data_IF_537758057727
#
_entry.id   IF_537758057727
#
_cell.length_a   1.000
_cell.length_b   1.000
_cell.length_c   1.000
_cell.angle_alpha   90.00
_cell.angle_beta   90.00
_cell.angle_gamma   90.00
#
_symmetry.space_group_name_H-M   'P 1'
#
loop_
_entity.id
_entity.type
_entity.pdbx_description
1 polymer ?
#
# COMPACT_ATOMS: atom_id res chain seq x y z
N UNK A 1 18.14 22.27 -60.75
CA UNK A 1 16.68 22.57 -60.71
C UNK A 1 16.65 22.19 -58.99
N UNK A 2 17.86 22.90 -58.47
CA UNK A 2 17.54 23.14 -56.55
C UNK A 2 16.89 24.19 -56.34
N UNK A 3 15.59 24.06 -56.24
CA UNK A 3 14.33 24.70 -55.68
C UNK A 3 14.70 25.37 -54.09
N UNK A 4 15.47 26.69 -54.03
CA UNK A 4 16.11 27.24 -52.76
C UNK A 4 14.88 27.05 -51.78
N UNK A 5 15.24 26.47 -50.91
CA UNK A 5 14.25 26.98 -49.60
C UNK A 5 14.24 28.22 -48.81
N UNK A 6 13.07 28.50 -49.40
CA UNK A 6 13.01 30.46 -48.80
C UNK A 6 13.43 30.40 -48.17
N UNK A 7 13.67 31.25 -47.35
CA UNK A 7 14.28 32.32 -46.23
C UNK A 7 13.27 32.18 -44.98
N UNK A 8 13.80 31.14 -43.98
CA UNK A 8 13.04 31.03 -42.51
C UNK A 8 13.07 32.16 -41.79
N UNK A 9 11.87 33.50 -42.03
CA UNK A 9 11.95 34.54 -41.03
C UNK A 9 12.17 33.65 -39.63
N UNK A 10 13.33 34.27 -38.92
CA UNK A 10 13.49 33.52 -37.60
C UNK A 10 12.62 34.16 -36.79
N UNK A 11 11.86 32.83 -36.06
CA UNK A 11 10.86 33.53 -35.07
C UNK A 11 11.54 34.34 -34.10
N UNK A 12 11.19 35.77 -33.51
CA UNK A 12 12.19 36.52 -32.62
C UNK A 12 11.67 35.97 -30.90
N UNK A 13 12.19 34.92 -30.46
CA UNK A 13 11.51 34.48 -28.99
C UNK A 13 12.31 35.84 -28.16
N UNK A 14 11.46 35.94 -27.34
CA UNK A 14 10.94 36.78 -26.11
C UNK A 14 11.14 35.66 -24.82
N UNK A 15 12.50 37.29 -23.92
CA UNK A 15 11.96 35.73 -22.71
C UNK A 15 13.61 36.52 -22.17
N UNK A 16 13.11 36.54 -20.44
CA UNK A 16 14.72 36.93 -19.75
C UNK A 16 16.02 36.28 -20.28
N UNK A 17 15.72 34.89 -20.58
CA UNK A 17 17.60 34.18 -20.72
C UNK A 17 16.71 33.69 -22.15
N UNK A 18 17.83 33.78 -22.82
CA UNK A 18 18.07 33.03 -24.58
C UNK A 18 18.13 31.71 -24.26
N UNK A 19 17.82 30.88 -25.25
CA UNK A 19 17.97 29.52 -25.33
C UNK A 19 19.14 28.96 -25.23
N UNK A 20 20.53 29.37 -24.77
CA UNK A 20 21.67 29.11 -24.35
C UNK A 20 22.00 28.93 -23.30
N UNK A 21 21.17 30.57 -22.68
CA UNK A 21 21.08 30.78 -21.21
C UNK A 21 20.34 29.36 -20.73
N UNK A 22 19.24 29.87 -21.08
CA UNK A 22 18.19 28.62 -19.98
C UNK A 22 18.80 26.74 -20.59
N UNK A 23 19.64 26.27 -21.32
CA UNK A 23 19.92 25.65 -21.41
C UNK A 23 21.04 25.02 -19.89
N UNK A 24 22.33 26.13 -19.58
CA UNK A 24 22.76 25.76 -18.40
C UNK A 24 21.76 26.07 -17.35
N UNK A 25 21.42 26.89 -16.90
CA UNK A 25 20.54 27.09 -15.86
C UNK A 25 19.82 25.80 -15.49
N UNK A 26 18.82 25.15 -16.34
CA UNK A 26 18.33 24.11 -16.51
C UNK A 26 19.22 22.85 -16.22
N UNK A 27 20.62 22.82 -16.46
CA UNK A 27 21.32 21.60 -15.95
C UNK A 27 22.00 22.21 -14.66
N UNK A 28 21.83 23.40 -13.85
CA UNK A 28 22.81 23.64 -12.89
C UNK A 28 21.14 23.17 -11.80
N UNK A 29 20.15 24.03 -12.50
CA UNK A 29 19.02 23.59 -11.25
C UNK A 29 19.11 22.06 -11.03
N UNK A 30 19.10 20.99 -12.04
CA UNK A 30 18.77 19.86 -11.88
C UNK A 30 19.82 19.68 -11.08
N UNK A 31 21.81 19.47 -10.97
CA UNK A 31 22.31 19.52 -10.28
C UNK A 31 22.41 19.65 -8.97
N UNK A 32 21.34 21.00 -8.67
CA UNK A 32 21.10 21.43 -7.38
C UNK A 32 20.25 20.11 -6.73
N UNK A 33 19.01 20.07 -7.60
CA UNK A 33 18.26 19.13 -6.71
C UNK A 33 18.86 17.90 -6.62
N UNK A 34 19.82 17.05 -7.42
CA UNK A 34 20.44 16.04 -7.10
C UNK A 34 21.52 16.53 -5.70
N UNK A 35 22.00 16.82 -5.34
CA UNK A 35 22.49 18.29 -4.60
C UNK A 35 22.03 17.93 -2.90
N UNK A 36 20.70 18.47 -2.89
CA UNK A 36 19.75 18.44 -1.95
C UNK A 36 19.63 17.30 -1.87
N UNK A 37 19.30 16.21 -2.18
CA UNK A 37 19.15 14.66 -2.22
C UNK A 37 19.78 14.01 -1.57
N UNK A 38 21.03 14.27 -1.95
CA UNK A 38 22.11 13.44 -1.62
C UNK A 38 22.86 14.33 -0.06
N UNK A 39 22.60 15.49 0.57
CA UNK A 39 22.89 15.90 1.69
C UNK A 39 21.62 15.80 2.67
N UNK A 40 20.70 15.04 2.37
CA UNK A 40 19.72 14.46 3.14
C UNK A 40 19.96 13.13 4.17
N UNK A 41 21.03 12.45 3.52
CA UNK A 41 22.22 11.58 3.96
C UNK A 41 20.91 10.37 3.69
N UNK A 42 20.99 8.75 4.36
CA UNK A 42 20.38 7.66 4.03
C UNK A 42 19.65 7.49 5.54
N UNK A 43 18.69 6.93 6.17
CA UNK A 43 18.31 6.29 7.58
C UNK A 43 19.28 4.82 7.31
N UNK A 44 19.38 4.52 8.90
CA UNK A 44 19.35 3.02 8.93
C UNK A 44 18.24 2.37 8.65
N UNK A 45 18.36 1.47 8.01
CA UNK A 45 17.00 0.47 8.16
C UNK A 45 17.22 -0.88 9.48
N UNK A 46 16.59 -0.89 10.25
CA UNK A 46 16.42 -2.18 11.56
C UNK A 46 15.36 -2.73 11.15
N UNK A 47 15.47 -3.94 11.16
CA UNK A 47 14.75 -5.26 10.93
C UNK A 47 13.75 -5.72 12.40
N UNK A 48 13.01 -6.73 13.17
CA UNK A 48 12.64 -6.73 14.31
C UNK A 48 13.40 -8.58 14.80
N UNK A 49 14.85 -8.67 14.00
CA UNK A 49 14.97 -9.80 14.15
C UNK A 49 14.78 -11.41 14.12
N UNK A 50 13.35 -11.20 13.63
CA UNK A 50 12.28 -12.35 13.49
C UNK A 50 13.04 -13.71 12.56
N UNK A 51 13.51 -13.38 11.14
CA UNK A 51 14.35 -14.24 10.51
C UNK A 51 15.69 -14.33 10.92
N UNK A 52 16.06 -14.34 11.92
CA UNK A 52 17.21 -15.15 13.08
C UNK A 52 16.92 -15.86 14.06
N UNK A 53 15.84 -14.92 14.75
CA UNK A 53 15.83 -15.95 16.36
C UNK A 53 14.81 -17.20 15.95
N UNK A 54 13.80 -17.39 15.11
CA UNK A 54 13.05 -18.46 15.12
C UNK A 54 13.79 -19.71 14.33
N UNK A 55 14.22 -20.58 15.31
CA UNK A 55 15.06 -21.82 14.80
C UNK A 55 14.31 -23.14 14.69
N UNK A 56 14.23 -23.86 13.76
CA UNK A 56 14.11 -25.45 13.36
C UNK A 56 14.70 -26.61 14.29
N UNK A 57 14.32 -27.36 14.30
CA UNK A 57 14.83 -28.47 15.27
C UNK A 57 16.52 -28.84 14.76
N UNK A 58 17.00 -28.58 13.58
CA UNK A 58 18.15 -28.36 13.29
C UNK A 58 19.37 -27.24 13.64
N UNK A 59 18.62 -26.57 14.48
CA UNK A 59 19.43 -25.00 14.78
C UNK A 59 19.71 -24.03 13.48
N UNK A 60 19.07 -24.00 12.04
CA UNK A 60 18.86 -22.84 11.88
C UNK A 60 17.63 -22.60 11.81
N UNK A 61 17.44 -20.85 11.01
CA UNK A 61 16.55 -20.32 10.81
C UNK A 61 15.41 -21.08 10.24
N UNK A 62 13.86 -20.95 10.83
CA UNK A 62 12.91 -21.50 10.13
C UNK A 62 11.62 -20.49 9.55
N UNK A 63 12.32 -19.60 9.45
CA UNK A 63 11.41 -18.24 8.95
C UNK A 63 9.87 -18.24 8.74
N UNK A 64 9.49 -18.71 10.08
CA UNK A 64 8.32 -18.73 10.39
C UNK A 64 7.76 -17.29 10.20
N UNK A 65 7.76 -16.61 10.87
CA UNK A 65 7.79 -14.89 10.46
C UNK A 65 7.88 -14.42 9.38
N UNK A 66 8.59 -14.96 8.57
CA UNK A 66 9.08 -13.99 7.08
C UNK A 66 7.80 -14.27 5.98
N UNK A 67 7.55 -13.54 5.05
CA UNK A 67 7.12 -13.43 3.68
C UNK A 67 7.10 -15.04 2.99
N UNK A 68 6.78 -15.76 2.75
CA UNK A 68 7.50 -17.43 2.10
C UNK A 68 5.83 -17.74 1.12
N UNK A 69 5.06 -16.66 0.90
CA UNK A 69 3.87 -17.27 -0.50
C UNK A 69 4.13 -17.33 -1.53
N UNK A 70 3.98 -18.64 -2.23
CA UNK A 70 4.78 -19.10 -3.42
C UNK A 70 5.62 -19.88 -3.54
N UNK A 71 6.74 -20.16 -1.91
CA UNK A 71 7.66 -20.95 -2.07
C UNK A 71 6.97 -22.26 -1.86
N UNK A 72 7.88 -23.37 -1.92
CA UNK A 72 7.14 -24.04 -1.45
C UNK A 72 7.24 -24.46 0.57
N UNK A 73 6.19 -24.97 0.85
CA UNK A 73 5.58 -25.28 2.03
C UNK A 73 5.81 -27.10 2.20
N UNK A 74 6.10 -26.78 4.11
CA UNK A 74 5.70 -28.48 4.74
C UNK A 74 4.22 -28.85 5.05
N UNK A 75 3.67 -29.90 5.37
CA UNK A 75 1.93 -29.92 5.99
C UNK A 75 1.38 -28.69 6.68
N UNK A 76 2.68 -28.35 8.07
CA UNK A 76 2.19 -26.65 8.50
C UNK A 76 2.16 -25.68 8.12
N UNK A 77 2.23 -25.65 6.16
CA UNK A 77 2.68 -24.29 5.86
C UNK A 77 3.54 -23.54 6.34
N UNK A 78 5.00 -24.21 6.99
CA UNK A 78 6.11 -23.80 7.26
C UNK A 78 7.09 -23.92 5.98
N UNK A 79 7.91 -22.65 5.88
CA UNK A 79 8.56 -22.73 4.15
C UNK A 79 9.72 -23.82 4.64
N UNK A 80 10.08 -24.73 3.00
CA UNK A 80 11.29 -25.17 2.96
C UNK A 80 12.52 -24.05 3.21
N UNK A 81 13.28 -24.73 4.03
CA UNK A 81 14.23 -23.46 4.45
C UNK A 81 15.18 -23.61 3.08
N UNK A 82 15.58 -24.41 1.98
CA UNK A 82 16.30 -24.26 1.26
C UNK A 82 15.66 -23.24 -0.25
N UNK A 83 14.42 -23.38 -0.33
CA UNK A 83 13.44 -22.32 -0.98
C UNK A 83 13.73 -20.63 -0.84
N UNK A 84 13.46 -20.61 0.75
CA UNK A 84 13.78 -19.44 1.48
C UNK A 84 15.13 -19.27 1.36
N UNK A 85 16.22 -19.75 1.19
CA UNK A 85 17.50 -19.62 1.09
C UNK A 85 17.76 -19.11 -0.57
N UNK A 86 16.99 -19.56 -1.28
CA UNK A 86 16.99 -19.18 -2.99
C UNK A 86 16.67 -17.63 -3.12
N UNK A 87 15.58 -17.25 -2.33
CA UNK A 87 14.93 -15.61 -2.23
C UNK A 87 16.08 -14.83 -1.83
N UNK A 88 16.72 -15.37 -0.63
CA UNK A 88 17.87 -14.77 -0.07
C UNK A 88 18.82 -14.22 -1.03
N UNK A 89 19.65 -15.45 -1.73
CA UNK A 89 20.35 -14.82 -2.74
C UNK A 89 20.33 -14.39 -3.33
N UNK A 90 18.69 -14.32 -4.51
CA UNK A 90 18.80 -13.47 -5.65
C UNK A 90 18.57 -11.67 -5.03
N UNK A 91 18.30 -11.67 -4.16
CA UNK A 91 17.82 -10.11 -3.32
C UNK A 91 19.69 -9.91 -2.77
N UNK A 92 20.12 -10.78 -1.90
CA UNK A 92 21.63 -10.36 -2.15
C UNK A 92 22.23 -9.87 -3.05
N UNK A 93 22.32 -10.77 -4.67
CA UNK A 93 22.97 -10.76 -5.46
C UNK A 93 22.32 -9.81 -6.45
N UNK A 94 21.46 -9.48 -6.33
CA UNK A 94 20.77 -8.73 -7.21
C UNK A 94 21.00 -9.12 -8.75
N UNK A 95 21.06 -10.33 -9.12
CA UNK A 95 21.56 -10.59 -10.49
C UNK A 95 20.10 -11.11 -10.90
N UNK A 96 19.61 -11.00 -12.06
CA UNK A 96 18.20 -10.97 -12.88
C UNK A 96 18.19 -13.05 -12.86
N UNK A 97 19.15 -13.40 -13.02
CA UNK A 97 19.78 -15.09 -13.35
C UNK A 97 19.28 -15.66 -12.13
N UNK A 98 20.02 -15.01 -10.66
CA UNK A 98 19.14 -15.41 -9.18
C UNK A 98 17.61 -15.44 -8.59
N UNK A 99 17.54 -14.23 -9.25
CA UNK A 99 15.73 -14.72 -9.47
C UNK A 99 15.01 -15.73 -10.59
N UNK A 100 15.40 -15.53 -11.92
CA UNK A 100 15.04 -16.51 -12.31
C UNK A 100 14.76 -17.74 -11.43
N UNK A 101 16.06 -18.06 -10.99
CA UNK A 101 16.45 -19.10 -9.98
C UNK A 101 15.99 -19.70 -8.62
N UNK A 102 14.83 -18.59 -8.50
CA UNK A 102 13.86 -18.69 -7.48
C UNK A 102 13.12 -20.01 -7.15
N UNK A 103 13.09 -20.77 -6.37
CA UNK A 103 12.33 -21.96 -5.77
C UNK A 103 11.03 -21.67 -5.60
N UNK A 104 10.03 -22.37 -6.60
CA UNK A 104 8.66 -21.26 -6.31
C UNK A 104 7.55 -22.71 -5.93
N UNK A 105 6.87 -22.80 -4.95
CA UNK A 105 6.10 -23.99 -4.93
C UNK A 105 5.19 -24.35 -6.37
N UNK A 106 3.67 -23.87 -6.47
CA UNK A 106 2.97 -24.28 -7.61
C UNK A 106 3.53 -23.35 -8.82
N UNK A 107 4.28 -22.28 -8.80
CA UNK A 107 4.36 -21.55 -9.88
C UNK A 107 3.98 -19.89 -9.64
N UNK A 108 3.14 -19.64 -8.81
CA UNK A 108 2.54 -18.47 -8.62
C UNK A 108 3.90 -17.98 -8.63
N UNK A 109 4.15 -16.52 -9.70
CA UNK A 109 5.39 -15.71 -9.19
C UNK A 109 5.23 -14.43 -8.42
N UNK A 110 6.52 -14.22 -8.24
CA UNK A 110 6.48 -12.88 -7.01
C UNK A 110 6.15 -11.72 -7.98
N UNK A 111 5.67 -10.70 -7.40
CA UNK A 111 5.52 -9.33 -7.57
C UNK A 111 6.68 -8.54 -7.58
N UNK A 112 7.35 -8.35 -9.10
CA UNK A 112 8.56 -7.48 -8.85
C UNK A 112 9.57 -7.40 -7.37
N UNK A 113 10.73 -8.93 -7.56
CA UNK A 113 10.99 -7.84 -6.45
C UNK A 113 12.37 -7.14 -6.37
N UNK A 114 13.03 -7.05 -7.53
CA UNK A 114 13.74 -6.65 -7.97
C UNK A 114 13.39 -4.80 -7.92
N UNK A 115 12.07 -4.34 -7.80
CA UNK A 115 11.85 -2.81 -7.60
C UNK A 115 12.41 -2.17 -6.65
N UNK A 116 13.26 -2.80 -5.29
CA UNK A 116 13.72 -1.95 -4.61
C UNK A 116 14.90 -1.40 -4.87
N UNK A 117 15.75 -2.10 -6.21
CA UNK A 117 17.03 -1.49 -6.75
C UNK A 117 16.85 -0.75 -8.11
N UNK A 118 15.80 0.16 -7.88
CA UNK A 118 15.39 0.77 -9.20
C UNK A 118 15.67 2.46 -8.48
N UNK A 119 16.55 3.26 -9.09
CA UNK A 119 16.72 4.84 -9.17
C UNK A 119 15.77 5.26 -9.82
N UNK A 120 15.77 6.11 -8.95
CA UNK A 120 14.63 7.57 -9.80
C UNK A 120 15.39 9.23 -10.14
N UNK A 121 15.02 9.92 -10.87
CA UNK A 121 15.46 11.02 -11.34
C UNK A 121 15.41 12.48 -10.44
N UNK A 122 14.37 12.04 -9.88
CA UNK A 122 13.93 13.29 -8.58
C UNK A 122 13.06 12.78 -7.02
N UNK A 123 13.03 13.03 -6.32
CA UNK A 123 12.81 12.80 -5.04
C UNK A 123 13.89 12.05 -4.37
N UNK A 124 13.46 11.82 -3.21
CA UNK A 124 14.68 10.81 -2.12
C UNK A 124 14.93 9.18 -3.03
N UNK A 125 16.19 8.74 -2.93
CA UNK A 125 16.63 7.82 -3.88
C UNK A 125 15.34 6.73 -2.34
N UNK A 126 14.98 5.28 -3.17
CA UNK A 126 14.42 4.14 -2.72
C UNK A 126 14.63 3.66 -1.36
N UNK A 127 16.09 4.20 -0.97
CA UNK A 127 16.84 3.35 0.20
C UNK A 127 16.73 4.00 1.32
N UNK A 128 16.64 5.79 0.79
CA UNK A 128 16.68 6.45 1.84
C UNK A 128 15.57 7.03 2.73
N UNK A 129 14.42 6.33 3.09
CA UNK A 129 13.61 6.64 3.96
C UNK A 129 13.34 4.81 4.87
N UNK A 130 13.57 4.95 5.65
CA UNK A 130 13.14 3.90 6.60
C UNK A 130 11.85 3.92 6.96
N UNK A 131 10.95 2.74 7.47
CA UNK A 131 10.30 2.64 8.83
C UNK A 131 10.60 1.90 9.29
N UNK A 132 9.30 2.10 10.51
CA UNK A 132 9.90 1.14 11.86
C UNK A 132 10.19 0.04 11.57
N UNK A 133 10.52 -1.42 12.55
CA UNK A 133 10.29 -2.36 12.50
C UNK A 133 9.21 -3.34 13.15
N UNK A 134 8.57 -3.83 12.27
CA UNK A 134 7.17 -4.77 12.49
C UNK A 134 7.05 -5.18 13.95
N UNK A 135 5.69 -5.20 14.62
CA UNK A 135 5.85 -6.11 15.36
C UNK A 135 5.54 -7.77 15.28
N UNK A 136 6.22 -7.78 16.28
CA UNK A 136 7.11 -9.75 16.24
C UNK A 136 5.93 -9.75 16.50
N UNK A 137 5.43 -11.51 15.73
CA UNK A 137 4.99 -12.41 15.89
C UNK A 137 4.54 -13.15 17.91
N UNK A 138 5.65 -12.75 18.61
CA UNK A 138 5.42 -12.93 19.96
C UNK A 138 5.36 -11.62 20.52
N UNK A 139 4.48 -10.98 19.99
CA UNK A 139 4.58 -9.23 21.10
C UNK A 139 2.65 -8.99 20.94
N UNK A 140 2.63 -8.27 21.94
CA UNK A 140 1.52 -8.02 22.37
C UNK A 140 -0.12 -7.33 21.31
N UNK A 141 1.52 -6.60 20.37
CA UNK A 141 1.02 -5.57 19.44
C UNK A 141 0.23 -6.30 18.27
N UNK A 142 1.77 -7.23 17.76
CA UNK A 142 1.16 -7.99 16.14
C UNK A 142 -0.07 -8.79 16.53
N UNK A 143 -0.46 -9.65 17.84
CA UNK A 143 -1.74 -10.28 18.45
C UNK A 143 -2.78 -9.32 18.27
N UNK A 144 -2.80 -8.12 18.73
CA UNK A 144 -3.79 -7.49 18.95
C UNK A 144 -4.05 -6.83 17.49
N UNK A 145 -3.34 -6.30 16.83
CA UNK A 145 -3.29 -6.49 15.20
C UNK A 145 -4.49 -7.44 14.39
N UNK A 146 -4.08 -8.79 14.48
CA UNK A 146 -4.31 -9.95 14.31
C UNK A 146 -5.86 -9.63 14.68
N UNK A 147 -6.13 -9.76 15.74
CA UNK A 147 -7.90 -9.81 16.89
C UNK A 147 -8.68 -8.87 15.54
N UNK A 148 -7.80 -7.61 15.53
CA UNK A 148 -8.44 -6.50 14.88
C UNK A 148 -8.65 -7.01 13.30
N UNK A 149 -7.92 -7.36 12.70
CA UNK A 149 -8.46 -7.81 11.45
C UNK A 149 -9.43 -9.73 11.38
N UNK A 150 -9.12 -10.08 12.62
CA UNK A 150 -10.39 -11.39 12.24
C UNK A 150 -11.79 -10.63 12.89
N UNK A 151 -12.12 -9.61 13.55
CA UNK A 151 -13.21 -8.71 13.80
C UNK A 151 -13.69 -8.33 12.50
N UNK A 152 -12.33 -7.22 11.77
CA UNK A 152 -13.03 -6.91 10.44
C UNK A 152 -13.40 -7.92 9.21
N UNK A 153 -13.00 -9.08 10.09
CA UNK A 153 -13.66 -10.28 8.64
C UNK A 153 -14.87 -10.96 9.40
N UNK A 154 -15.17 -10.85 10.75
CA UNK A 154 -16.72 -10.77 10.94
C UNK A 154 -18.00 -10.17 10.81
N UNK A 155 -16.92 -8.96 10.29
CA UNK A 155 -18.42 -7.86 10.20
C UNK A 155 -18.01 -6.93 8.81
N UNK A 156 -17.76 -7.92 8.00
CA UNK A 156 -17.62 -7.07 6.17
C UNK A 156 -18.54 -6.71 5.81
N UNK A 157 -19.62 -7.76 6.16
CA UNK A 157 -20.96 -7.34 5.62
C UNK A 157 -22.36 -6.60 6.45
N UNK A 158 -21.65 -5.77 7.90
CA UNK A 158 -22.44 -4.84 8.61
C UNK A 158 -22.27 -3.72 7.98
N UNK A 159 -23.12 -2.94 7.66
CA UNK A 159 -23.31 -0.92 6.96
C UNK A 159 -22.54 -0.36 7.98
N UNK A 160 -21.53 0.07 7.48
CA UNK A 160 -20.93 1.28 8.66
C UNK A 160 -21.92 2.50 8.92
N UNK A 161 -23.47 2.66 8.43
CA UNK A 161 -24.50 3.47 9.10
C UNK A 161 -25.12 2.77 10.08
N UNK A 162 -24.82 1.54 10.39
CA UNK A 162 -25.36 0.51 11.18
C UNK A 162 -24.54 0.13 12.63
N UNK A 163 -23.66 0.38 12.50
CA UNK A 163 -22.65 0.44 13.21
C UNK A 163 -22.85 0.54 14.99
N UNK A 164 -23.32 1.98 14.86
CA UNK A 164 -24.02 2.28 16.35
C UNK A 164 -24.77 1.75 16.75
N UNK A 165 -25.54 1.16 16.43
CA UNK A 165 -26.30 -0.26 16.82
C UNK A 165 -26.26 -1.27 16.91
N UNK A 166 -25.76 -2.12 16.13
CA UNK A 166 -25.23 -3.53 15.77
C UNK A 166 -24.56 -3.86 17.23
N UNK A 167 -25.29 -5.52 17.94
CA UNK A 167 -24.39 -5.97 19.06
C UNK A 167 -23.41 -6.42 18.63
N UNK A 168 -23.04 -6.77 17.67
CA UNK A 168 -21.29 -7.89 16.93
C UNK A 168 -20.60 -6.37 16.71
N UNK A 169 -20.75 -5.27 16.33
CA UNK A 169 -19.90 -4.30 16.58
C UNK A 169 -19.47 -3.67 17.75
N UNK A 170 -20.49 -4.10 18.97
CA UNK A 170 -19.98 -2.99 20.30
C UNK A 170 -19.57 -4.61 20.74
N UNK A 171 -19.46 -5.79 20.35
CA UNK A 171 -18.78 -6.86 21.19
C UNK A 171 -17.53 -6.65 20.34
N UNK A 172 -16.92 -6.07 19.33
CA UNK A 172 -15.66 -5.79 18.48
C UNK A 172 -15.09 -5.13 19.06
N UNK A 173 -15.71 -3.63 19.68
CA UNK A 173 -15.21 -2.59 20.33
C UNK A 173 -14.72 -3.03 22.06
N UNK A 174 -15.67 -3.65 22.65
CA UNK A 174 -15.46 -4.15 23.70
C UNK A 174 -14.46 -5.24 23.90
N UNK A 175 -14.16 -6.08 22.32
CA UNK A 175 -13.13 -7.08 22.94
C UNK A 175 -11.44 -6.76 22.75
N UNK A 176 -11.98 -5.31 21.75
CA UNK A 176 -10.04 -4.93 21.41
C UNK A 176 -10.37 -4.11 22.52
N UNK A 177 -10.48 -3.04 23.29
CA UNK A 177 -10.67 -2.65 24.38
C UNK A 177 -9.90 -3.35 25.34
N UNK A 178 -9.93 -4.67 25.43
CA UNK A 178 -9.54 -5.54 26.75
C UNK A 178 -7.99 -5.67 26.51
N UNK A 179 -7.33 -5.74 24.89
CA UNK A 179 -5.93 -6.11 24.24
C UNK A 179 -4.94 -5.18 25.25
N UNK A 180 -3.84 -5.79 25.81
CA UNK A 180 -3.17 -5.66 26.70
C UNK A 180 -1.69 -4.55 25.74
N UNK A 181 -1.76 -4.76 24.01
CA UNK A 181 -1.69 -3.73 23.37
C UNK A 181 -1.77 -4.21 21.93
N UNK A 182 -3.19 -2.45 22.04
CA UNK A 182 -3.66 -2.12 20.71
C UNK A 182 -3.63 -0.09 20.62
N UNK A 183 -3.22 -0.01 19.24
CA UNK A 183 -3.43 1.26 19.28
C UNK A 183 -4.16 1.85 18.20
N UNK A 184 -5.64 1.11 18.01
CA UNK A 184 -6.61 1.73 17.08
C UNK A 184 -6.59 3.46 18.25
N UNK A 185 -8.12 3.94 17.48
CA UNK A 185 -8.56 5.41 18.40
C UNK A 185 -9.19 4.89 19.47
N UNK A 186 -9.01 5.66 20.35
CA UNK A 186 -9.75 5.23 21.39
C UNK A 186 -10.25 6.72 22.49
N UNK A 187 -11.56 6.42 22.61
CA UNK A 187 -12.33 7.56 23.16
C UNK A 187 -12.42 7.30 25.05
N UNK A 188 -12.13 7.64 25.91
CA UNK A 188 -11.49 7.52 27.55
C UNK A 188 -11.12 5.82 27.52
N UNK A 189 -9.99 5.93 26.82
CA UNK A 189 -9.48 4.91 26.99
C UNK A 189 -10.04 3.26 26.28
N UNK A 190 -10.65 3.61 25.49
CA UNK A 190 -11.76 2.21 25.10
C UNK A 190 -12.22 2.52 23.77
N UNK A 191 -12.04 1.75 22.87
CA UNK A 191 -12.54 1.43 21.62
C UNK A 191 -14.14 1.58 21.68
N UNK A 192 -14.85 2.49 20.32
CA UNK A 192 -16.04 2.26 20.64
C UNK A 192 -16.32 1.99 19.05
N UNK A 193 -17.85 1.78 19.17
CA UNK A 193 -18.45 1.85 17.62
C UNK A 193 -17.86 3.13 16.53
N UNK A 194 -17.87 3.86 16.86
CA UNK A 194 -17.55 5.42 16.48
C UNK A 194 -16.01 5.36 16.11
N UNK A 195 -15.20 4.77 17.07
CA UNK A 195 -13.42 4.44 16.77
C UNK A 195 -12.90 3.05 16.18
N UNK A 196 -14.38 2.22 16.02
CA UNK A 196 -14.20 0.64 15.53
C UNK A 196 -13.29 1.08 13.90
N UNK A 197 -12.23 0.32 13.51
CA UNK A 197 -11.94 0.17 12.51
C UNK A 197 -11.17 1.36 11.71
N UNK A 198 -11.37 2.47 12.53
CA UNK A 198 -11.32 3.67 11.92
C UNK A 198 -9.19 4.03 12.02
N UNK A 199 -8.93 5.09 11.19
CA UNK A 199 -7.66 5.53 11.11
C UNK A 199 -7.16 6.55 12.34
N UNK A 200 -5.98 7.27 12.38
CA UNK A 200 -5.34 7.68 13.40
C UNK A 200 -4.82 9.33 13.13
N UNK A 201 -5.16 9.75 11.78
CA UNK A 201 -4.81 10.88 11.39
C UNK A 201 -6.09 11.95 11.91
N UNK A 202 -6.04 13.62 11.39
CA UNK A 202 -7.08 14.51 12.04
C UNK A 202 -7.77 14.00 10.75
N UNK A 203 -8.86 14.03 11.29
CA UNK A 203 -10.48 14.07 10.44
C UNK A 203 -10.85 12.97 10.39
N UNK A 204 -10.13 11.67 10.95
CA UNK A 204 -10.80 10.35 10.35
C UNK A 204 -11.68 9.93 11.13
N UNK A 205 -11.44 10.32 12.28
CA UNK A 205 -12.63 10.09 13.36
C UNK A 205 -14.21 11.05 13.59
N UNK A 206 -14.19 12.14 12.36
CA UNK A 206 -14.70 13.37 12.28
C UNK A 206 -15.86 12.39 11.45
N UNK A 207 -17.75 13.00 11.67
CA UNK A 207 -18.02 12.39 10.55
C UNK A 207 -18.23 11.08 9.92
N UNK A 208 -19.32 10.40 8.61
CA UNK A 208 -19.24 8.95 8.21
C UNK A 208 -18.01 8.39 8.10
N UNK A 209 -18.12 7.37 8.16
CA UNK A 209 -17.41 6.18 7.88
C UNK A 209 -15.97 6.63 6.86
N UNK A 210 -17.06 6.71 5.73
CA UNK A 210 -16.36 6.78 3.80
C UNK A 210 -16.55 8.06 3.72
N UNK A 211 -15.28 8.49 3.12
CA UNK A 211 -14.58 9.80 2.67
C UNK A 211 -15.87 10.38 1.43
N UNK A 212 -16.00 11.49 1.74
CA UNK A 212 -17.18 12.22 0.70
C UNK A 212 -16.62 12.07 -0.44
N UNK A 213 -15.40 11.96 -0.89
CA UNK A 213 -14.57 11.85 -2.13
C UNK A 213 -15.01 11.00 -2.89
N UNK A 214 -15.11 9.35 -1.93
CA UNK A 214 -15.72 8.11 -2.33
C UNK A 214 -17.21 8.08 -2.71
N UNK A 215 -17.80 9.28 -2.23
CA UNK A 215 -19.22 8.78 -2.74
C UNK A 215 -19.37 10.04 -3.86
N UNK A 216 -19.25 11.29 -4.16
CA UNK A 216 -19.61 11.92 -5.31
C UNK A 216 -18.86 11.74 -6.42
N UNK A 217 -19.86 11.60 -7.50
CA UNK A 217 -19.43 11.82 -9.07
C UNK A 217 -18.02 12.43 -9.48
N UNK A 218 -17.42 11.59 -9.67
CA UNK A 218 -16.28 12.33 -10.22
C UNK A 218 -16.60 12.93 -11.77
N UNK A 219 -16.19 14.57 -11.47
CA UNK A 219 -16.05 15.01 -13.05
C UNK A 219 -14.61 14.62 -14.16
N UNK A 220 -14.58 14.18 -15.26
CA UNK A 220 -13.75 13.75 -15.92
C UNK A 220 -14.33 13.75 -17.54
N UNK A 221 -13.74 15.57 -17.41
CA UNK A 221 -13.50 16.39 -18.57
C UNK A 221 -15.21 16.37 -19.05
N UNK A 222 -15.14 16.00 -20.12
CA UNK A 222 -16.80 16.17 -20.66
C UNK A 222 -17.27 14.94 -20.29
N UNK A 223 -17.25 14.25 -19.44
CA UNK A 223 -18.10 12.70 -18.72
C UNK A 223 -17.79 12.70 -17.17
N UNK A 224 -18.51 11.90 -17.04
CA UNK A 224 -18.92 11.70 -15.19
C UNK A 224 -18.29 10.21 -15.08
N UNK A 225 -17.67 9.68 -14.08
CA UNK A 225 -17.40 8.77 -13.47
C UNK A 225 -18.26 8.60 -11.93
N UNK A 226 -19.47 7.41 -12.40
CA UNK A 226 -20.20 6.62 -10.69
C UNK A 226 -18.86 6.12 -10.01
N UNK A 227 -19.48 6.53 -8.60
CA UNK A 227 -18.37 5.88 -7.70
C UNK A 227 -19.42 4.54 -7.33
N UNK A 228 -20.37 4.11 -7.81
CA UNK A 228 -20.83 2.59 -7.73
C UNK A 228 -19.81 2.06 -8.34
N UNK A 229 -19.34 1.04 -7.30
CA UNK A 229 -18.14 -0.10 -7.96
C UNK A 229 -19.29 -1.25 -8.20
N UNK A 230 -18.61 -2.62 -8.87
CA UNK A 230 -18.64 -3.76 -9.28
C UNK A 230 -18.15 -4.18 -8.01
N UNK A 231 -19.15 -4.65 -6.87
CA UNK A 231 -18.38 -5.27 -5.87
C UNK A 231 -18.62 -6.91 -5.40
N UNK A 232 -18.19 -7.68 -4.73
CA UNK A 232 -18.06 -8.85 -4.36
C UNK A 232 -19.47 -9.01 -3.71
N UNK A 233 -20.14 -10.35 -3.99
CA UNK A 233 -20.99 -10.98 -3.26
C UNK A 233 -20.90 -10.98 -1.68
N UNK A 234 -21.91 -10.93 -1.10
CA UNK A 234 -21.93 -11.10 0.96
C UNK A 234 -21.96 -12.36 1.38
N UNK A 235 -21.40 -12.66 2.50
CA UNK A 235 -20.97 -13.67 2.99
C UNK A 235 -20.59 -14.86 2.32
N UNK A 236 -19.38 -14.46 1.51
CA UNK A 236 -18.78 -15.12 0.68
C UNK A 236 -17.08 -14.57 1.23
N UNK A 237 -16.51 -15.89 1.57
CA UNK A 237 -14.95 -16.03 2.20
C UNK A 237 -14.39 -16.92 1.88
N UNK A 238 -12.77 -16.60 1.65
CA UNK A 238 -12.03 -17.68 1.11
C UNK A 238 -11.06 -18.23 2.00
N UNK A 239 -10.23 -19.01 1.44
CA UNK A 239 -9.19 -19.47 2.38
C UNK A 239 -9.45 -19.94 3.77
N UNK A 240 -10.98 -20.59 4.02
CA UNK A 240 -11.43 -20.57 4.91
C UNK A 240 -11.65 -22.35 5.72
N UNK A 241 -11.06 -23.27 5.00
CA UNK A 241 -10.63 -24.59 5.17
C UNK A 241 -8.80 -24.52 5.13
N UNK A 242 -8.44 -25.13 5.29
CA UNK A 242 -6.92 -25.49 5.95
C UNK A 242 -6.01 -25.93 4.24
N UNK A 243 -6.64 -26.86 3.76
CA UNK A 243 -6.13 -27.57 2.37
C UNK A 243 -6.17 -26.40 1.30
N UNK A 244 -7.29 -25.49 1.24
CA UNK A 244 -7.18 -24.50 0.12
C UNK A 244 -6.15 -23.43 1.10
N UNK A 245 -5.68 -22.94 2.12
CA UNK A 245 -4.72 -22.38 2.50
C UNK A 245 -3.49 -22.39 2.32
N UNK A 246 -3.10 -23.80 2.69
CA UNK A 246 -2.20 -23.90 2.07
C UNK A 246 -1.88 -24.35 0.76
N UNK A 247 -2.59 -24.40 -0.19
CA UNK A 247 -2.28 -24.82 -1.40
C UNK A 247 -1.79 -23.12 -1.86
N UNK A 248 -2.95 -22.43 -1.00
CA UNK A 248 -2.69 -20.57 -2.03
C UNK A 248 -0.96 -19.97 -1.34
N UNK A 249 -0.83 -20.59 0.13
CA UNK A 249 0.21 -20.38 0.10
C UNK A 249 1.59 -21.22 -0.76
N UNK A 250 1.08 -22.05 -0.83
CA UNK A 250 2.55 -22.95 -2.02
C UNK A 250 2.11 -22.25 -3.59
N UNK A 251 0.84 -20.80 -3.36
CA UNK A 251 1.13 -20.11 -4.79
C UNK A 251 0.35 -21.36 -5.92
N UNK A 252 -0.60 -21.50 -5.39
CA UNK A 252 -1.69 -22.47 -6.37
C UNK A 252 -2.80 -21.46 -6.29
N UNK A 253 -3.83 -21.64 -6.92
CA UNK A 253 -5.30 -20.64 -7.93
C UNK A 253 -6.03 -20.14 -7.15
N UNK A 254 -5.95 -19.23 -7.11
CA UNK A 254 -7.89 -18.78 -5.72
C UNK A 254 -8.63 -18.80 -6.74
N UNK A 255 -9.55 -18.62 -5.75
CA UNK A 255 -11.63 -19.26 -7.02
C UNK A 255 -11.55 -17.64 -6.97
N UNK A 256 -12.36 -18.26 -8.19
CA UNK A 256 -12.73 -16.64 -8.79
C UNK A 256 -14.07 -15.91 -7.66
N UNK A 257 -13.83 -14.70 -8.04
CA UNK A 257 -14.65 -13.57 -6.88
C UNK A 257 -16.00 -13.63 -7.16
N UNK A 258 -17.42 -13.84 -6.85
CA UNK A 258 -18.63 -14.20 -7.13
C UNK A 258 -19.29 -12.22 -7.21
N UNK A 259 -19.79 -11.96 -8.08
CA UNK A 259 -19.90 -10.28 -8.06
C UNK A 259 -21.71 -10.46 -7.81
N UNK A 260 -21.74 -8.93 -6.97
CA UNK A 260 -23.30 -8.31 -6.89
C UNK A 260 -23.44 -8.27 -8.27
N UNK A 261 -24.86 -8.32 -8.54
CA UNK A 261 -25.14 -7.96 -9.86
C UNK A 261 -25.43 -6.89 -10.29
N UNK A 262 -25.60 -5.54 -9.10
CA UNK A 262 -25.66 -4.58 -8.40
C UNK A 262 -24.50 -3.29 -8.58
N UNK A 263 -24.39 -2.66 -9.27
CA UNK A 263 -23.16 -1.65 -8.35
C UNK A 263 -23.40 -0.69 -7.59
N UNK A 264 -22.45 -1.03 -6.69
CA UNK A 264 -22.50 -0.21 -5.11
C UNK A 264 -21.95 0.98 -4.90
N UNK A 265 -22.28 1.66 -3.84
CA UNK A 265 -21.18 2.48 -3.22
C UNK A 265 -20.72 1.83 -2.18
N UNK A 266 -19.71 2.14 -1.76
CA UNK A 266 -18.79 1.81 -0.66
C UNK A 266 -19.71 1.79 0.87
N UNK A 267 -20.43 0.53 1.26
CA UNK A 267 -20.81 0.96 2.59
C UNK A 267 -20.72 -0.21 3.60
N UNK A 268 -19.77 -0.61 3.53
CA UNK A 268 -19.10 -1.70 4.22
C UNK A 268 -17.47 -2.09 4.06
N UNK A 269 -17.22 -3.13 4.68
CA UNK A 269 -16.09 -3.50 4.89
C UNK A 269 -15.22 -4.44 3.74
N UNK A 270 -16.52 -4.94 2.88
CA UNK A 270 -16.52 -5.84 2.05
C UNK A 270 -16.14 -4.97 1.02
N UNK A 271 -16.89 -4.13 0.92
CA UNK A 271 -16.78 -3.40 -0.27
C UNK A 271 -15.57 -2.10 -0.20
N UNK A 272 -15.03 -2.29 0.86
CA UNK A 272 -13.46 -1.40 0.70
C UNK A 272 -12.82 -2.28 -0.05
N UNK A 273 -12.60 -3.73 0.90
CA UNK A 273 -12.03 -4.61 0.28
C UNK A 273 -11.78 -4.90 -0.88
N UNK A 274 -12.89 -4.92 -1.78
CA UNK A 274 -13.00 -4.71 -3.15
C UNK A 274 -12.66 -3.81 -4.07
N UNK A 275 -13.17 -2.55 -3.22
CA UNK A 275 -12.31 -1.29 -3.60
C UNK A 275 -10.94 -1.29 -4.09
N UNK A 276 -10.24 -1.77 -3.04
CA UNK A 276 -8.76 -1.57 -2.57
C UNK A 276 -7.74 -2.83 -3.46
N UNK A 277 -9.13 -3.86 -4.01
CA UNK A 277 -8.37 -5.42 -4.92
C UNK A 277 -8.21 -5.00 -5.88
N UNK A 278 -8.48 -4.16 -6.89
CA UNK A 278 -8.64 -3.64 -7.98
C UNK A 278 -7.98 -1.94 -8.52
N UNK A 279 -8.98 -1.44 -7.39
CA UNK A 279 -8.19 0.49 -7.76
C UNK A 279 -6.65 0.35 -8.95
N UNK A 280 -6.98 1.27 -9.32
CA UNK A 280 -5.43 2.06 -10.15
C UNK A 280 -4.79 2.76 -9.17
N UNK A 281 -4.19 2.15 -8.17
CA UNK A 281 -3.04 2.64 -7.62
C UNK A 281 -3.45 4.31 -6.74
N UNK A 282 -3.29 5.09 -7.81
CA UNK A 282 -3.61 6.39 -7.56
C UNK A 282 -4.87 6.64 -7.72
N UNK A 283 -5.79 6.03 -8.20
CA UNK A 283 -7.24 6.07 -8.57
C UNK A 283 -7.76 6.43 -7.72
N UNK A 284 -8.27 6.60 -5.63
CA UNK A 284 -8.80 7.41 -5.34
C UNK A 284 -8.41 9.24 -5.18
N UNK A 285 -6.94 9.35 -5.36
CA UNK A 285 -6.13 10.78 -4.53
C UNK A 285 -6.58 11.19 -5.88
N UNK A 286 -6.36 10.54 -7.43
CA UNK A 286 -6.89 11.39 -8.90
C UNK A 286 -8.56 11.44 -8.65
N UNK A 287 -8.78 10.74 -8.59
CA UNK A 287 -10.78 10.69 -8.49
C UNK A 287 -10.96 12.35 -7.33
N UNK A 288 -9.84 12.24 -5.86
CA UNK A 288 -10.42 13.07 -4.97
C UNK A 288 -9.68 14.24 -5.76
N UNK A 289 -9.03 14.47 -6.26
CA UNK A 289 -8.74 15.47 -7.29
C UNK A 289 -9.39 16.39 -8.73
N UNK A 290 -9.89 15.22 -8.92
CA UNK A 290 -11.02 15.76 -10.07
C UNK A 290 -12.37 16.17 -9.71
N UNK A 291 -12.70 16.05 -8.55
CA UNK A 291 -13.82 15.98 -7.72
C UNK A 291 -13.71 17.48 -6.74
N UNK A 292 -12.46 18.15 -6.04
CA UNK A 292 -11.89 19.08 -5.71
C UNK A 292 -11.64 20.33 -6.81
N UNK A 293 -11.05 19.71 -7.86
CA UNK A 293 -11.21 20.74 -9.15
C UNK A 293 -12.70 21.20 -9.63
N UNK A 294 -13.48 20.25 -9.82
CA UNK A 294 -15.04 20.62 -10.58
C UNK A 294 -15.80 21.08 -9.22
N UNK A 295 -15.07 21.08 -8.05
CA UNK A 295 -16.20 22.12 -6.99
C UNK A 295 -15.57 23.60 -6.69
N UNK A 296 -14.56 23.45 -7.51
CA UNK A 296 -13.24 25.06 -7.23
C UNK A 296 -13.23 25.17 -5.72
N UNK A 297 -12.51 24.06 -5.42
CA UNK A 297 -11.86 24.28 -4.49
C UNK A 297 -10.57 25.23 -3.85
N UNK A 298 -10.67 25.64 -2.78
CA UNK A 298 -9.78 26.53 -2.65
C UNK A 298 -8.47 26.58 -2.89
N UNK A 299 -7.45 27.01 -3.52
CA UNK A 299 -5.80 26.38 -4.07
C UNK A 299 -4.85 27.07 -2.77
N UNK A 300 -3.75 26.73 -2.85
CA UNK A 300 -3.27 26.84 -1.35
C UNK A 300 -3.12 28.22 -1.31
N UNK A 301 -2.29 28.45 -0.32
CA UNK A 301 -2.19 30.24 -0.07
C UNK A 301 -0.71 31.17 -0.94
N UNK A 302 -0.03 30.02 -0.79
CA UNK A 302 1.43 29.98 -1.60
C UNK A 302 1.55 30.04 -3.23
N UNK A 303 0.24 29.63 -3.99
CA UNK A 303 0.11 29.96 -5.18
C UNK A 303 0.05 31.05 -5.76
N UNK A 304 0.82 31.50 -7.05
CA UNK A 304 1.30 33.09 -7.08
C UNK A 304 -0.02 33.55 -7.66
N UNK A 305 -1.11 32.86 -8.32
CA UNK A 305 -1.88 33.03 -9.25
C UNK A 305 -2.90 33.09 -8.40
N UNK A 306 -3.61 32.89 -7.18
CA UNK A 306 -4.67 33.33 -6.12
C UNK A 306 -5.30 34.67 -6.45
N UNK A 307 -4.46 35.52 -6.27
CA UNK A 307 -4.99 36.88 -5.84
C UNK A 307 -4.24 37.72 -6.85
N UNK A 308 -3.79 36.67 -8.21
CA UNK A 308 -3.33 37.61 -9.49
C UNK A 308 -4.94 38.54 -10.44
N UNK A 309 -4.69 39.86 -10.84
CA UNK A 309 -5.64 40.37 -11.55
C UNK A 309 -5.68 40.40 -12.79
N UNK A 310 -4.46 39.43 -13.38
CA UNK A 310 -4.67 39.57 -14.78
C UNK A 310 -3.98 37.96 -15.39
N UNK A 311 -3.84 36.77 -14.40
CA UNK A 311 -2.97 35.69 -14.58
C UNK A 311 -3.78 34.31 -13.97
N UNK A 312 -3.73 33.25 -14.43
CA UNK A 312 -4.12 32.17 -13.95
C UNK A 312 -3.26 31.04 -13.80
N UNK A 313 -3.47 29.90 -13.23
CA UNK A 313 -2.34 28.67 -13.48
C UNK A 313 -2.72 28.04 -14.36
N UNK A 314 -1.64 27.16 -14.72
CA UNK A 314 -1.97 26.08 -15.91
C UNK A 314 -0.82 25.19 -16.19
N UNK A 315 -0.15 25.13 -16.98
CA UNK A 315 0.58 24.13 -16.86
C UNK A 315 2.00 24.65 -15.77
N UNK A 316 1.98 25.19 -14.79
CA UNK A 316 2.55 25.62 -13.57
C UNK A 316 1.01 26.46 -12.66
N UNK A 317 1.09 25.79 -11.27
CA UNK A 317 0.41 26.18 -10.24
C UNK A 317 -0.93 26.25 -10.36
N UNK A 318 -1.93 25.39 -11.21
CA UNK A 318 -3.26 25.30 -12.11
C UNK A 318 -3.29 23.35 -12.18
N UNK A 319 -4.63 23.29 -13.24
CA UNK A 319 -4.93 21.79 -12.79
C UNK A 319 -4.16 20.69 -13.81
N UNK A 320 -3.29 20.87 -14.80
CA UNK A 320 -2.81 20.23 -15.48
C UNK A 320 -1.51 19.89 -14.58
N UNK A 321 -1.21 20.78 -13.70
CA UNK A 321 0.12 20.74 -13.06
C UNK A 321 -0.16 20.05 -11.73
N UNK A 322 -0.99 19.98 -11.29
CA UNK A 322 -1.60 19.17 -9.82
C UNK A 322 -1.67 17.73 -10.66
N UNK A 323 -2.69 17.49 -11.48
CA UNK A 323 -2.91 15.93 -11.98
C UNK A 323 -1.64 15.22 -12.41
N UNK A 324 -0.92 16.08 -13.03
CA UNK A 324 0.16 15.25 -13.18
C UNK A 324 1.00 14.84 -11.78
N UNK A 325 1.46 15.79 -11.16
CA UNK A 325 1.97 15.63 -9.32
C UNK A 325 1.49 14.77 -9.08
N UNK A 326 0.10 14.35 -8.70
CA UNK A 326 -0.42 13.15 -7.93
C UNK A 326 -0.50 11.99 -8.05
N UNK A 327 -0.02 12.02 -9.82
CA UNK A 327 0.37 10.65 -9.96
C UNK A 327 1.52 10.34 -10.14
N UNK A 328 2.57 10.87 -11.01
CA UNK A 328 3.76 10.92 -10.80
C UNK A 328 4.69 10.37 -9.21
N UNK A 329 4.07 10.77 -8.31
CA UNK A 329 4.74 10.26 -7.01
C UNK A 329 4.76 8.63 -6.61
N UNK A 330 3.40 8.31 -7.27
CA UNK A 330 3.15 6.74 -6.67
C UNK A 330 4.57 5.80 -7.07
N UNK A 331 5.18 5.74 -8.27
CA UNK A 331 6.14 5.09 -9.01
C UNK A 331 7.57 5.37 -7.98
N UNK A 332 7.88 6.35 -7.00
CA UNK A 332 8.78 6.61 -6.41
C UNK A 332 8.41 6.22 -5.35
N UNK A 333 6.96 6.22 -4.70
CA UNK A 333 6.89 5.58 -3.43
C UNK A 333 6.69 4.25 -3.54
N UNK A 334 6.42 3.40 -4.65
CA UNK A 334 6.27 1.99 -4.98
C UNK A 334 7.95 1.52 -4.49
N UNK A 335 8.81 1.88 -5.13
CA UNK A 335 10.27 1.68 -4.96
C UNK A 335 11.17 1.69 -3.64
N UNK A 336 10.68 2.36 -2.78
CA UNK A 336 11.01 2.92 -1.52
C UNK A 336 10.32 1.82 -0.89
N UNK A 337 8.57 1.48 -0.94
CA UNK A 337 8.39 0.44 -0.09
C UNK A 337 8.37 -1.16 -0.44
N UNK A 338 8.57 -1.00 -1.94
CA UNK A 338 9.37 -2.70 -2.17
C UNK A 338 10.60 -2.81 -1.49
N UNK A 339 11.70 -2.00 -1.78
CA UNK A 339 12.98 -1.74 -0.95
C UNK A 339 12.73 -2.22 0.74
N UNK A 340 11.77 -1.66 1.15
CA UNK A 340 11.55 -1.45 2.73
C UNK A 340 10.64 -3.30 3.18
N UNK A 341 9.94 -3.36 1.54
CA UNK A 341 9.32 -5.10 1.85
C UNK A 341 10.28 -6.62 1.58
N UNK A 342 10.82 -6.40 0.46
CA UNK A 342 12.14 -7.27 0.00
C UNK A 342 13.39 -6.93 0.89
N UNK A 343 13.95 -6.23 0.50
CA UNK A 343 15.32 -6.21 1.45
C UNK A 343 15.77 -5.56 2.77
N UNK A 344 14.50 -5.34 3.70
CA UNK A 344 14.24 -4.80 4.82
C UNK A 344 13.95 -5.88 5.61
N UNK A 345 12.35 -5.82 5.42
CA UNK A 345 11.48 -6.59 6.85
C UNK A 345 10.97 -7.81 6.25
N UNK A 346 10.69 -8.16 4.92
CA UNK A 346 10.04 -9.49 4.87
C UNK A 346 8.92 -10.02 5.48
N UNK A 347 7.88 -8.91 6.62
CA UNK A 347 6.96 -9.85 7.27
C UNK A 347 6.39 -11.07 6.75
N UNK A 348 5.58 -11.99 7.24
CA UNK A 348 4.83 -12.53 6.45
C UNK A 348 3.78 -11.84 6.89
N UNK A 349 2.37 -12.36 6.03
CA UNK A 349 1.24 -11.84 5.63
C UNK A 349 0.43 -12.29 6.81
N UNK A 350 -0.93 -11.25 7.05
CA UNK A 350 -1.94 -11.75 8.18
C UNK A 350 -2.64 -13.14 7.69
N UNK A 351 -2.68 -13.73 6.60
CA UNK A 351 -3.64 -14.80 6.17
C UNK A 351 -1.97 -16.29 6.86
N UNK A 352 -0.67 -15.86 6.84
CA UNK A 352 -0.04 -16.81 6.79
C UNK A 352 -0.12 -16.96 8.21
N UNK A 353 0.32 -15.75 9.04
CA UNK A 353 0.09 -15.95 11.01
C UNK A 353 -1.26 -16.40 11.29
N UNK A 354 -2.47 -16.32 10.66
CA UNK A 354 -3.71 -16.96 10.89
C UNK A 354 -3.67 -19.02 10.69
N UNK A 355 -2.90 -18.72 9.89
CA UNK A 355 -2.06 -20.69 9.93
C UNK A 355 -1.31 -20.84 10.80
N UNK A 356 0.12 -20.23 11.45
CA UNK A 356 0.35 -20.28 12.47
C UNK A 356 -0.67 -20.62 14.44
N UNK A 357 -1.40 -19.54 13.95
CA UNK A 357 -2.67 -19.72 14.78
C UNK A 357 -3.16 -21.00 14.99
N UNK A 358 -3.81 -20.98 13.70
CA UNK A 358 -4.81 -22.60 13.70
C UNK A 358 -4.24 -23.81 13.81
N UNK A 359 -2.73 -23.72 13.79
CA UNK A 359 -1.54 -25.09 13.90
C UNK A 359 -1.88 -25.15 15.42
N UNK A 360 -1.53 -24.08 16.13
CA UNK A 360 -0.71 -24.09 17.58
C UNK A 360 -2.42 -24.26 18.41
N UNK A 361 -3.38 -24.05 17.88
CA UNK A 361 -4.87 -24.30 18.63
C UNK A 361 -5.03 -25.71 18.26
N UNK A 362 -4.49 -26.00 16.92
CA UNK A 362 -5.16 -27.59 17.07
C UNK A 362 -4.34 -28.49 17.45
N UNK A 363 -3.14 -28.21 18.20
CA UNK A 363 -1.99 -28.74 18.57
C UNK A 363 -1.08 -29.71 17.38
N UNK A 364 -1.13 -29.24 16.16
CA UNK A 364 -0.02 -29.50 15.18
C UNK A 364 1.23 -29.14 15.38
N UNK A 365 1.33 -27.89 16.03
CA UNK A 365 2.34 -27.63 16.42
C UNK A 365 2.90 -26.22 17.43
N UNK A 366 3.98 -25.67 18.01
CA UNK A 366 3.91 -24.51 19.08
C UNK A 366 4.48 -23.71 18.47
N UNK A 367 4.30 -22.38 18.19
CA UNK A 367 4.71 -21.40 17.62
C UNK A 367 4.74 -20.00 19.14
N UNK A 368 5.85 -19.56 18.81
CA UNK A 368 5.78 -18.10 19.75
C UNK A 368 5.13 -17.59 19.81
N UNK A 369 3.51 -17.70 19.86
CA UNK A 369 2.78 -16.52 19.60
C UNK A 369 2.20 -16.33 21.03
N UNK A 370 2.22 -14.53 21.14
CA UNK A 370 1.78 -14.18 22.60
C UNK A 370 0.15 -13.80 22.34
N UNK A 371 -0.70 -14.50 23.56
CA UNK A 371 -1.69 -14.29 23.86
C UNK A 371 -1.43 -12.65 24.09
N UNK A 372 -3.07 -12.17 23.94
CA UNK A 372 -3.54 -11.04 24.18
C UNK A 372 -3.85 -10.36 25.17
#
# INVERSE_FOLDING_TARGET
MNKERSDRQECQELGPENNKQRRKSSRSIRRQAAQIAFNRGAADHVCNGEEQDYRGADGNPNYIANFSKGLPHNELGEVKPEAYKSLLKALESGKPQDFEAIKLGLGRKLTNPQAGLGFDLEGPDGHAPAIPPAPRIDSAENSGEMVELYWMALLRDINFTDYAKDPLVAEAAADLSKLSDFRGPKVDGCITPATLFRGIHTGDLVGPYISQLLLKDIPFGSLTISQKQKTVQRDINYLTDYETWLNIQNGGEAKKDAFDDTPRYIRNVRDIGQYVHVDALYEAYLNACLILLGLKAPVDEGNPYKNSKTQIGFGTFGDPHILSLVTEVATRALKAVWFQKWYVHRRLRPEAFGGLIHNQLTGRAKYPIRGC
#
